data_IF_333702150267
#
_entry.id   IF_333702150267
#
_cell.length_a   1.000
_cell.length_b   1.000
_cell.length_c   1.000
_cell.angle_alpha   90.00
_cell.angle_beta   90.00
_cell.angle_gamma   90.00
#
_symmetry.space_group_name_H-M   'P 1'
#
loop_
_entity.id
_entity.type
_entity.pdbx_description
1 polymer ?
#
# COMPACT_ATOMS: atom_id res chain seq x y z
N UNK A 1 -61.53 13.90 -41.32
CA UNK A 1 -61.11 15.07 -40.63
C UNK A 1 -59.87 14.90 -39.67
N UNK A 2 -58.72 14.26 -40.36
CA UNK A 2 -57.08 15.27 -39.96
C UNK A 2 -56.87 15.22 -38.55
N UNK A 3 -55.25 15.16 -37.86
CA UNK A 3 -54.29 14.46 -38.71
C UNK A 3 -53.43 13.96 -37.79
N UNK A 4 -52.68 13.66 -37.98
CA UNK A 4 -50.89 13.06 -37.71
C UNK A 4 -50.69 13.88 -35.96
N UNK A 5 -50.00 12.94 -35.60
CA UNK A 5 -48.80 12.91 -35.34
C UNK A 5 -47.84 11.23 -34.86
N UNK A 6 -46.68 11.18 -35.46
CA UNK A 6 -45.75 10.13 -35.48
C UNK A 6 -44.72 10.66 -34.63
N UNK A 7 -43.91 9.37 -34.18
CA UNK A 7 -42.43 9.83 -33.88
C UNK A 7 -42.01 10.44 -32.07
N UNK A 8 -41.45 9.82 -31.55
CA UNK A 8 -39.89 9.62 -30.98
C UNK A 8 -39.78 8.91 -29.80
N UNK A 9 -38.94 7.69 -29.64
CA UNK A 9 -37.91 7.24 -28.86
C UNK A 9 -37.33 8.45 -28.23
N UNK A 10 -36.66 8.13 -26.49
CA UNK A 10 -35.86 9.05 -25.85
C UNK A 10 -36.45 8.53 -24.35
N UNK A 11 -35.85 7.60 -23.82
CA UNK A 11 -34.62 8.56 -22.32
C UNK A 11 -34.74 6.71 -21.57
N UNK A 12 -34.01 6.08 -22.10
CA UNK A 12 -33.72 4.78 -20.85
C UNK A 12 -31.58 5.54 -20.84
N UNK A 13 -31.20 6.70 -20.01
CA UNK A 13 -29.56 6.70 -20.55
C UNK A 13 -29.28 7.47 -18.77
N UNK A 14 -29.49 7.16 -17.58
CA UNK A 14 -28.99 7.83 -16.74
C UNK A 14 -28.78 6.98 -15.02
N UNK A 15 -27.99 5.73 -15.08
CA UNK A 15 -27.70 4.47 -14.48
C UNK A 15 -26.72 3.86 -14.55
N UNK A 16 -26.13 4.09 -15.89
CA UNK A 16 -24.61 2.95 -16.52
C UNK A 16 -23.85 3.96 -15.94
N UNK A 17 -23.22 5.16 -15.27
CA UNK A 17 -22.21 6.47 -15.38
C UNK A 17 -21.77 5.78 -13.57
N UNK A 18 -22.21 5.52 -12.73
CA UNK A 18 -22.16 5.48 -11.46
C UNK A 18 -21.44 4.79 -11.21
N UNK A 19 -22.14 2.81 -11.61
CA UNK A 19 -21.11 1.60 -11.08
C UNK A 19 -19.67 1.70 -11.43
N UNK A 20 -19.13 2.44 -12.87
CA UNK A 20 -18.15 1.86 -13.55
C UNK A 20 -16.75 2.39 -12.60
N UNK A 21 -17.07 3.63 -11.55
CA UNK A 21 -15.75 4.13 -11.16
C UNK A 21 -15.42 3.50 -9.64
N UNK A 22 -16.55 2.45 -9.18
CA UNK A 22 -16.25 1.55 -7.83
C UNK A 22 -16.00 0.31 -8.15
N UNK A 23 -16.12 -0.05 -9.68
CA UNK A 23 -15.41 -1.26 -10.18
C UNK A 23 -14.17 -1.22 -10.18
N UNK A 24 -13.51 -0.25 -10.44
CA UNK A 24 -11.33 -0.08 -10.43
C UNK A 24 -10.60 0.21 -9.60
N UNK A 25 -11.50 0.24 -8.41
CA UNK A 25 -10.83 0.65 -7.11
C UNK A 25 -10.34 -0.55 -6.32
N UNK A 26 -10.90 -1.72 -6.16
CA UNK A 26 -10.40 -3.04 -5.78
C UNK A 26 -9.20 -3.68 -6.78
N UNK A 27 -9.46 -3.49 -7.84
CA UNK A 27 -8.35 -3.93 -8.83
C UNK A 27 -6.75 -3.15 -8.57
N UNK A 28 -7.22 -1.71 -8.43
CA UNK A 28 -5.67 -0.65 -8.02
C UNK A 28 -5.42 -1.39 -6.61
N UNK A 29 -6.19 -1.52 -5.49
CA UNK A 29 -5.31 -1.78 -4.23
C UNK A 29 -4.54 -2.87 -3.92
N UNK A 30 -5.00 -4.14 -5.29
CA UNK A 30 -3.79 -5.65 -4.94
C UNK A 30 -2.88 -5.20 -5.67
N UNK A 31 -2.75 -4.35 -6.75
CA UNK A 31 -1.29 -3.91 -7.69
C UNK A 31 -0.68 -2.41 -6.65
N UNK A 32 -1.38 -2.14 -5.90
CA UNK A 32 -0.62 -1.14 -5.23
C UNK A 32 0.08 -1.85 -3.85
N UNK A 33 -0.37 -2.78 -3.69
CA UNK A 33 0.53 -3.53 -2.24
C UNK A 33 1.71 -4.43 -3.10
N UNK A 34 1.50 -4.54 -4.10
CA UNK A 34 2.74 -5.73 -4.65
C UNK A 34 3.70 -4.54 -5.21
N UNK A 35 3.34 -3.45 -5.39
CA UNK A 35 3.72 -2.56 -6.24
C UNK A 35 4.85 -1.64 -5.10
N UNK A 36 3.96 -1.63 -3.84
CA UNK A 36 4.45 -0.98 -2.35
C UNK A 36 6.61 -2.21 -2.03
N UNK A 37 5.73 -2.96 -1.92
CA UNK A 37 6.86 -4.12 -1.59
C UNK A 37 8.04 -4.13 -2.22
N UNK A 38 7.65 -3.82 -3.79
CA UNK A 38 8.86 -4.03 -4.57
C UNK A 38 9.08 -2.67 -4.85
N UNK A 39 8.59 -1.64 -4.56
CA UNK A 39 8.96 -0.25 -4.72
C UNK A 39 10.71 0.01 -4.14
N UNK A 40 11.55 0.64 -4.99
CA UNK A 40 12.96 0.89 -4.54
C UNK A 40 13.33 1.92 -3.13
N UNK A 41 14.69 2.10 -2.60
CA UNK A 41 13.91 2.96 -1.57
C UNK A 41 14.16 4.49 -1.84
N UNK A 42 14.63 4.86 -2.76
CA UNK A 42 13.71 6.14 -3.62
C UNK A 42 12.47 6.75 -3.81
N UNK A 43 11.45 5.39 -4.16
CA UNK A 43 10.89 5.56 -4.48
C UNK A 43 9.95 5.54 -3.36
N UNK A 44 10.00 4.38 -2.25
CA UNK A 44 9.57 4.54 -0.74
C UNK A 44 9.20 6.16 0.07
N UNK A 45 10.67 6.46 -0.13
CA UNK A 45 10.63 7.99 0.18
C UNK A 45 10.20 9.00 0.07
N UNK A 46 9.86 9.07 -1.44
CA UNK A 46 8.40 9.88 -2.65
C UNK A 46 6.97 9.40 -2.08
N UNK A 47 6.69 8.52 -1.89
CA UNK A 47 5.61 7.66 -1.71
C UNK A 47 4.90 7.38 -3.10
N UNK A 48 5.71 7.54 -4.08
CA UNK A 48 5.23 7.48 -5.92
C UNK A 48 6.04 6.87 -6.37
N UNK A 49 5.40 6.35 -7.63
CA UNK A 49 6.27 5.26 -8.83
C UNK A 49 5.86 5.96 -9.98
N UNK A 50 7.07 6.11 -10.91
CA UNK A 50 6.12 6.22 -12.57
C UNK A 50 5.94 4.94 -13.26
N UNK A 51 5.23 4.90 -13.70
CA UNK A 51 4.97 4.02 -14.57
C UNK A 51 4.83 4.42 -16.13
N UNK A 52 5.77 4.47 -17.31
CA UNK A 52 5.42 5.19 -18.43
C UNK A 52 4.70 6.36 -18.09
N UNK A 53 3.56 7.32 -18.49
CA UNK A 53 3.30 8.27 -18.36
C UNK A 53 2.19 8.81 -17.45
N UNK A 54 2.31 7.37 -16.28
CA UNK A 54 1.42 8.14 -14.92
C UNK A 54 2.07 7.48 -13.89
N UNK A 55 2.37 8.63 -13.07
CA UNK A 55 2.28 8.67 -11.70
C UNK A 55 1.05 7.84 -10.89
N UNK A 56 1.72 7.23 -9.80
CA UNK A 56 1.12 6.40 -9.27
C UNK A 56 1.65 6.66 -7.37
N UNK A 57 0.61 6.95 -6.66
CA UNK A 57 0.77 7.02 -5.31
C UNK A 57 1.04 5.15 -4.83
N UNK A 58 2.01 5.12 -4.11
CA UNK A 58 2.22 3.71 -3.20
C UNK A 58 1.25 3.53 -2.29
N UNK A 59 0.61 4.84 -1.40
CA UNK A 59 -0.05 4.66 -0.42
C UNK A 59 -1.59 3.53 -0.82
N UNK A 60 -2.36 4.80 -2.02
CA UNK A 60 -3.80 4.84 -2.41
C UNK A 60 -3.99 4.37 -3.43
N UNK A 61 -2.55 4.14 -4.51
CA UNK A 61 -2.84 3.80 -5.61
C UNK A 61 -3.67 5.15 -6.46
N UNK A 62 -3.55 6.24 -6.41
CA UNK A 62 -4.08 7.22 -7.17
C UNK A 62 -3.07 7.67 -8.41
N UNK A 63 -3.55 8.01 -9.14
CA UNK A 63 -2.83 8.31 -10.33
C UNK A 63 -2.94 9.33 -10.99
N UNK A 64 -1.80 9.89 -11.24
CA UNK A 64 -1.62 11.39 -12.21
C UNK A 64 -0.83 11.19 -13.72
N UNK A 65 -1.37 11.66 -14.34
CA UNK A 65 -0.69 11.57 -15.81
C UNK A 65 0.22 12.84 -16.21
N UNK A 66 1.06 12.04 -16.94
CA UNK A 66 1.83 13.22 -17.65
C UNK A 66 1.21 14.23 -18.67
N UNK A 67 1.70 15.35 -19.22
CA UNK A 67 0.78 16.24 -19.73
C UNK A 67 -0.80 16.74 -19.42
N UNK A 68 -1.10 16.38 -17.64
CA UNK A 68 -2.27 16.82 -17.36
C UNK A 68 -1.49 17.98 -16.39
N UNK A 69 -2.94 18.89 -16.17
CA UNK A 69 -2.56 19.76 -15.73
C UNK A 69 -3.01 19.87 -13.91
N UNK A 70 -3.36 19.55 -13.16
CA UNK A 70 -4.34 18.92 -11.69
C UNK A 70 -4.28 20.84 -11.51
N UNK A 71 -5.75 20.92 -11.01
CA UNK A 71 -6.14 21.91 -9.72
C UNK A 71 -5.54 21.57 -8.15
N UNK A 72 -4.93 21.88 -7.25
CA UNK A 72 -5.25 21.70 -6.08
C UNK A 72 -5.21 23.08 -5.31
N UNK A 73 -6.08 22.94 -4.75
CA UNK A 73 -6.79 24.53 -3.88
C UNK A 73 -7.11 25.61 -5.14
N UNK A 74 -6.24 26.48 -5.31
CA UNK A 74 -6.44 27.67 -5.94
C UNK A 74 -4.96 27.43 -7.07
N UNK A 75 -4.21 26.95 -7.25
CA UNK A 75 -3.37 26.96 -8.35
C UNK A 75 -2.98 25.39 -8.81
N UNK A 76 -2.50 25.33 -9.85
CA UNK A 76 -2.30 24.59 -11.24
C UNK A 76 -1.11 23.82 -10.80
N UNK A 77 -0.98 22.41 -10.81
CA UNK A 77 0.31 21.92 -11.02
C UNK A 77 -0.06 20.53 -11.79
N UNK A 78 1.61 20.35 -12.41
CA UNK A 78 1.59 19.11 -12.89
C UNK A 78 2.07 18.33 -12.31
N UNK A 79 1.83 16.61 -13.16
CA UNK A 79 1.43 15.48 -12.23
C UNK A 79 2.49 14.88 -11.72
N UNK A 80 3.72 15.89 -11.52
CA UNK A 80 5.00 15.17 -10.36
C UNK A 80 4.18 16.28 -9.22
N UNK A 81 4.20 17.50 -9.15
CA UNK A 81 4.36 18.52 -8.49
C UNK A 81 2.80 18.18 -7.56
N UNK A 82 1.68 17.45 -8.24
CA UNK A 82 0.31 17.09 -7.86
C UNK A 82 0.09 15.29 -7.21
N UNK A 83 1.20 14.68 -7.74
CA UNK A 83 1.38 13.48 -6.47
C UNK A 83 2.57 13.75 -5.25
N UNK A 84 3.48 14.73 -5.67
CA UNK A 84 3.84 14.98 -4.00
C UNK A 84 3.25 15.72 -3.27
N UNK A 85 1.92 16.67 -3.87
CA UNK A 85 0.95 17.32 -3.14
C UNK A 85 0.36 16.68 -2.48
N UNK A 86 -0.07 15.18 -3.11
CA UNK A 86 -1.39 14.55 -2.89
C UNK A 86 -0.92 13.63 -1.81
N UNK A 87 0.50 13.48 -1.50
CA UNK A 87 1.30 12.49 -0.51
C UNK A 87 0.93 13.63 0.94
N UNK A 88 1.44 14.84 0.61
CA UNK A 88 1.11 15.65 1.89
C UNK A 88 -0.39 16.28 2.46
N UNK A 89 -0.84 16.46 1.23
CA UNK A 89 -2.03 16.81 2.16
C UNK A 89 -3.28 15.40 1.98
N UNK A 90 -2.98 14.24 1.48
CA UNK A 90 -3.91 13.09 1.85
C UNK A 90 -2.95 12.25 2.96
N UNK A 91 -1.82 12.00 2.67
CA UNK A 91 -0.87 11.11 3.76
C UNK A 91 -0.15 11.85 4.73
N UNK A 92 0.04 13.01 5.12
CA UNK A 92 0.92 13.87 5.61
C UNK A 92 2.00 14.09 5.28
N UNK A 93 2.89 13.02 5.14
CA UNK A 93 4.24 12.51 4.48
C UNK A 93 4.24 11.24 4.56
N UNK A 94 5.47 10.64 3.91
CA UNK A 94 5.65 9.35 3.70
C UNK A 94 6.35 8.77 5.57
N UNK A 95 6.77 9.39 5.94
CA UNK A 95 7.15 9.27 7.58
C UNK A 95 6.47 9.15 8.16
N UNK A 96 5.54 9.66 8.70
CA UNK A 96 4.50 9.61 9.02
C UNK A 96 3.36 8.79 9.10
N UNK A 97 3.57 8.38 7.63
CA UNK A 97 2.68 7.06 7.02
C UNK A 97 3.72 5.71 7.70
N UNK A 98 4.91 5.47 7.05
CA UNK A 98 5.66 4.15 7.73
C UNK A 98 5.75 4.35 9.08
N UNK A 99 5.63 5.47 10.10
CA UNK A 99 5.95 5.87 11.36
C UNK A 99 4.34 4.95 11.71
N UNK A 100 3.44 5.24 11.21
CA UNK A 100 1.84 4.72 12.03
C UNK A 100 1.35 3.44 10.87
N UNK A 101 2.23 2.79 10.53
CA UNK A 101 1.84 1.02 9.84
C UNK A 101 2.23 0.58 11.34
N UNK A 102 1.66 -1.09 10.88
CA UNK A 102 2.25 -1.50 11.97
C UNK A 102 4.05 -2.01 12.23
N UNK A 103 3.78 -2.18 13.39
CA UNK A 103 5.02 -2.14 14.06
C UNK A 103 5.98 -3.88 13.36
N UNK A 104 5.29 -4.81 12.88
CA UNK A 104 5.36 -6.01 12.63
C UNK A 104 6.21 -5.33 11.10
N UNK A 105 5.70 -4.83 10.56
CA UNK A 105 6.43 -4.50 9.06
C UNK A 105 7.46 -3.34 9.12
N UNK A 106 7.50 -2.77 10.14
CA UNK A 106 8.65 -1.29 9.91
C UNK A 106 9.69 -2.27 11.28
N UNK A 107 9.74 -3.12 12.22
CA UNK A 107 10.01 -3.43 12.99
C UNK A 107 10.22 -2.52 14.37
N UNK A 108 9.78 -1.48 14.08
CA UNK A 108 9.75 -0.47 15.00
C UNK A 108 8.38 -0.47 16.36
N UNK A 109 9.50 -0.38 17.59
CA UNK A 109 8.39 -1.17 18.67
C UNK A 109 7.51 0.26 18.51
N UNK A 110 6.09 0.17 19.76
CA UNK A 110 5.45 0.96 19.98
C UNK A 110 6.17 2.40 20.28
N UNK A 111 7.14 2.11 21.90
CA UNK A 111 8.13 2.91 22.81
C UNK A 111 9.04 3.43 21.58
N UNK A 112 9.42 2.90 20.72
CA UNK A 112 10.37 3.69 19.26
C UNK A 112 9.68 4.61 18.73
N UNK A 113 8.59 4.08 18.37
CA UNK A 113 7.54 4.91 17.03
C UNK A 113 7.21 6.40 18.43
N UNK A 114 6.92 6.22 19.12
CA UNK A 114 6.62 7.60 20.16
C UNK A 114 8.04 8.33 19.86
N UNK A 115 9.56 8.11 20.25
CA UNK A 115 10.53 8.47 20.18
C UNK A 115 10.81 9.25 19.03
N UNK A 116 10.50 8.24 17.79
CA UNK A 116 10.37 8.79 16.64
C UNK A 116 9.96 9.94 15.85
N UNK A 117 8.63 10.13 16.15
CA UNK A 117 7.57 11.12 16.04
C UNK A 117 8.37 12.54 16.51
N UNK A 118 8.57 12.38 17.44
CA UNK A 118 9.21 13.14 18.68
C UNK A 118 10.73 14.07 18.32
N UNK A 119 11.23 13.25 17.85
CA UNK A 119 12.78 13.36 16.72
C UNK A 119 12.60 14.09 15.36
N UNK A 120 11.20 13.80 14.94
CA UNK A 120 10.91 14.14 13.42
C UNK A 120 10.15 15.65 13.77
N UNK A 121 9.84 16.14 14.53
CA UNK A 121 9.19 17.33 15.40
C UNK A 121 10.51 18.65 15.74
N UNK A 122 11.66 17.90 15.77
CA UNK A 122 13.13 18.96 16.01
C UNK A 122 13.19 19.33 16.86
N UNK A 123 12.34 18.61 18.34
CA UNK A 123 12.80 19.34 19.69
C UNK A 123 14.02 18.32 20.33
N UNK A 124 14.08 19.21 21.57
CA UNK A 124 15.74 18.72 22.15
C UNK A 124 15.34 17.19 22.89
N UNK A 125 16.21 16.80 23.21
CA UNK A 125 16.60 15.51 24.08
C UNK A 125 15.84 15.64 25.55
N UNK A 126 16.21 16.79 25.81
CA UNK A 126 15.32 16.98 27.48
C UNK A 126 13.97 17.37 27.19
N UNK A 127 13.30 18.11 26.34
CA UNK A 127 11.98 18.15 26.16
C UNK A 127 11.20 16.94 25.68
N UNK A 128 11.71 16.02 25.08
CA UNK A 128 11.78 14.22 25.09
C UNK A 128 11.60 13.65 25.70
N UNK A 129 12.28 13.80 26.64
CA UNK A 129 12.91 13.32 27.91
C UNK A 129 11.69 13.63 29.03
N UNK A 130 11.45 14.94 29.18
CA UNK A 130 10.09 15.85 29.66
C UNK A 130 8.77 15.24 29.36
N UNK A 131 8.39 14.91 28.04
CA UNK A 131 7.10 14.31 27.27
C UNK A 131 6.92 13.22 27.60
N UNK A 132 7.41 12.13 27.26
CA UNK A 132 7.47 10.87 28.08
C UNK A 132 7.61 10.56 29.35
N UNK A 133 7.83 11.31 30.04
CA UNK A 133 8.20 10.85 31.87
C UNK A 133 9.63 10.12 31.81
N UNK A 134 10.67 10.24 31.16
CA UNK A 134 11.95 9.48 31.00
C UNK A 134 12.84 10.12 31.50
N UNK A 135 13.85 9.13 31.61
CA UNK A 135 15.32 10.25 31.85
C UNK A 135 16.17 10.89 30.42
N UNK A 136 17.05 11.82 30.25
CA UNK A 136 17.45 11.94 29.31
C UNK A 136 18.62 11.34 28.80
N UNK A 137 19.22 10.17 29.55
CA UNK A 137 20.11 9.37 29.24
C UNK A 137 19.24 8.15 28.79
N UNK A 138 18.07 8.04 28.90
CA UNK A 138 17.11 7.37 28.15
C UNK A 138 17.21 7.58 26.31
N UNK A 139 16.49 8.86 26.43
CA UNK A 139 16.40 9.10 24.88
C UNK A 139 17.87 8.77 24.14
N UNK A 140 19.01 9.56 24.90
CA UNK A 140 20.50 9.26 24.05
C UNK A 140 20.38 7.49 23.93
N UNK A 141 19.97 6.82 24.82
CA UNK A 141 19.79 5.67 24.70
C UNK A 141 19.27 5.03 23.27
N UNK A 142 18.22 5.54 23.28
CA UNK A 142 17.28 5.33 21.90
C UNK A 142 17.93 5.85 20.68
N UNK A 143 18.36 6.96 20.60
CA UNK A 143 19.38 7.21 19.39
C UNK A 143 20.23 6.57 19.41
N UNK A 144 21.21 5.99 20.36
CA UNK A 144 22.03 4.56 19.66
C UNK A 144 21.98 3.81 19.39
N UNK A 145 20.87 3.11 19.64
CA UNK A 145 20.18 1.74 19.57
C UNK A 145 19.53 2.00 18.07
N UNK A 146 18.68 2.88 17.46
CA UNK A 146 17.39 3.29 16.58
C UNK A 146 18.79 3.28 15.16
N UNK A 147 19.95 4.16 15.77
CA UNK A 147 21.40 4.31 14.62
C UNK A 147 21.69 3.25 14.21
N UNK A 148 22.45 2.52 15.56
CA UNK A 148 22.94 0.81 15.11
C UNK A 148 22.01 0.17 14.64
N UNK A 149 20.27 -0.01 14.79
CA UNK A 149 19.34 -1.15 13.65
C UNK A 149 18.93 -0.50 12.49
N UNK A 150 19.37 1.06 12.03
CA UNK A 150 19.48 1.58 10.67
C UNK A 150 20.67 1.01 9.92
N UNK A 151 21.82 0.80 10.83
CA UNK A 151 23.11 0.29 10.18
C UNK A 151 23.14 -0.94 9.41
N UNK A 152 21.97 -2.11 10.82
CA UNK A 152 22.14 -3.50 10.71
C UNK A 152 21.30 -3.63 9.73
N UNK A 153 19.82 -2.52 9.39
CA UNK A 153 18.77 -2.50 8.40
C UNK A 153 19.63 -2.45 6.78
N UNK A 154 20.42 -1.63 6.93
CA UNK A 154 21.46 -1.22 5.39
C UNK A 154 22.04 -2.36 5.06
N UNK A 155 23.07 -2.97 5.97
CA UNK A 155 23.97 -4.22 6.03
C UNK A 155 23.09 -5.67 5.55
N UNK A 156 21.57 -5.65 6.51
CA UNK A 156 21.03 -6.63 5.65
C UNK A 156 20.17 -6.72 4.50
N UNK A 157 19.85 -4.88 3.77
CA UNK A 157 19.38 -5.11 2.64
C UNK A 157 20.18 -5.32 1.67
N UNK A 158 21.77 -5.24 1.56
CA UNK A 158 22.73 -5.09 0.96
C UNK A 158 22.89 -6.58 0.67
N UNK A 159 23.00 -7.57 1.56
CA UNK A 159 23.15 -8.54 1.87
C UNK A 159 21.93 -9.55 0.63
N UNK A 160 20.80 -9.05 0.96
CA UNK A 160 19.59 -9.87 0.29
C UNK A 160 19.58 -9.36 -1.04
N UNK A 161 19.93 -8.15 -1.83
CA UNK A 161 20.61 -7.58 -2.96
C UNK A 161 21.81 -8.35 -3.51
N UNK A 162 22.46 -8.96 -2.99
CA UNK A 162 23.86 -9.42 -3.38
C UNK A 162 23.20 -11.14 -3.15
N UNK A 163 22.32 -11.48 -2.72
CA UNK A 163 22.19 -13.10 -2.74
C UNK A 163 20.95 -13.17 -3.86
N UNK A 164 20.28 -11.96 -3.99
CA UNK A 164 20.01 -12.09 -5.47
C UNK A 164 20.30 -12.16 -6.82
N UNK A 165 20.84 -11.32 -6.53
CA UNK A 165 21.49 -11.17 -7.99
C UNK A 165 22.95 -12.18 -8.19
N UNK A 166 23.60 -12.93 -7.04
CA UNK A 166 24.62 -14.44 -7.10
C UNK A 166 23.34 -15.68 -7.57
N UNK A 167 22.23 -15.68 -7.30
CA UNK A 167 21.57 -16.64 -7.60
C UNK A 167 20.35 -16.93 -8.54
N UNK A 168 20.35 -15.45 -9.06
CA UNK A 168 19.43 -14.61 -10.41
C UNK A 168 18.25 -15.68 -9.59
N UNK A 169 17.93 -15.42 -8.74
CA UNK A 169 16.01 -15.56 -8.18
C UNK A 169 15.86 -15.18 -7.20
N UNK A 170 15.19 -14.07 -6.57
CA UNK A 170 14.36 -13.66 -5.80
C UNK A 170 13.89 -14.96 -4.19
N UNK A 171 14.84 -14.26 -3.43
CA UNK A 171 14.22 -15.26 -2.29
C UNK A 171 12.73 -15.71 -2.09
N UNK A 172 11.96 -14.86 -2.50
CA UNK A 172 10.36 -15.40 -2.16
C UNK A 172 10.06 -16.29 -3.32
N UNK A 173 10.71 -16.38 -4.34
CA UNK A 173 10.53 -17.60 -5.69
C UNK A 173 11.03 -18.99 -5.06
N UNK A 174 10.11 -20.04 -4.90
CA UNK A 174 10.45 -21.35 -4.49
C UNK A 174 9.67 -21.91 -6.09
N UNK A 175 9.92 -23.29 -6.03
CA UNK A 175 9.65 -24.34 -6.74
C UNK A 175 8.45 -24.53 -7.23
N UNK A 176 7.12 -24.05 -6.03
CA UNK A 176 5.95 -24.47 -5.95
C UNK A 176 5.70 -23.08 -6.41
N UNK A 177 5.93 -22.02 -6.49
CA UNK A 177 5.86 -20.72 -7.06
C UNK A 177 6.53 -19.33 -6.24
N UNK A 178 5.78 -18.12 -6.18
CA UNK A 178 6.26 -17.24 -5.54
C UNK A 178 5.31 -16.82 -4.37
N UNK A 179 5.90 -16.61 -3.14
CA UNK A 179 5.13 -16.55 -2.32
C UNK A 179 4.64 -14.70 -2.26
N UNK A 180 3.17 -14.71 -1.77
CA UNK A 180 2.84 -13.21 -2.06
C UNK A 180 3.17 -12.42 -0.24
N UNK A 181 3.46 -11.26 -1.26
CA UNK A 181 3.39 -10.30 0.10
C UNK A 181 2.15 -10.06 0.92
N UNK A 182 2.33 -9.76 2.07
CA UNK A 182 1.16 -9.45 2.89
C UNK A 182 0.67 -8.18 2.59
N UNK A 183 -0.42 -7.83 3.21
CA UNK A 183 -0.77 -6.74 2.65
C UNK A 183 -0.61 -5.61 3.73
N UNK A 184 -0.08 -4.27 3.14
CA UNK A 184 0.59 -3.39 3.91
C UNK A 184 -0.63 -2.68 5.43
N UNK A 185 -1.53 -2.79 5.28
CA UNK A 185 -2.28 -3.16 6.39
C UNK A 185 -2.73 -4.02 7.32
N UNK A 186 -1.81 -4.99 7.01
CA UNK A 186 -2.49 -6.30 7.98
C UNK A 186 -1.86 -6.26 9.68
N UNK A 187 -2.91 -6.93 10.23
CA UNK A 187 -2.66 -6.64 12.02
C UNK A 187 -1.75 -7.55 12.14
N UNK A 188 -1.29 -8.79 11.47
CA UNK A 188 -0.55 -9.92 12.25
C UNK A 188 0.25 -10.72 10.66
N UNK A 189 1.79 -10.82 10.58
CA UNK A 189 2.39 -11.74 10.07
C UNK A 189 2.69 -13.06 10.88
N UNK A 190 1.90 -13.89 9.82
CA UNK A 190 1.81 -15.39 10.77
C UNK A 190 2.06 -16.34 9.55
N UNK A 191 2.17 -17.37 9.58
CA UNK A 191 2.02 -18.29 8.77
C UNK A 191 0.89 -18.66 7.68
N UNK A 192 -0.01 -17.63 8.05
CA UNK A 192 -1.28 -17.58 7.59
C UNK A 192 -0.72 -16.86 6.12
N UNK A 193 0.43 -16.26 6.03
CA UNK A 193 0.57 -15.08 4.60
C UNK A 193 1.79 -15.81 4.28
N UNK A 194 1.71 -17.50 4.31
CA UNK A 194 2.94 -17.69 3.66
C UNK A 194 2.27 -18.95 2.07
N UNK A 195 1.74 -17.56 1.69
CA UNK A 195 0.49 -18.49 0.60
C UNK A 195 1.37 -18.24 -0.83
N UNK A 196 1.34 -19.26 -2.01
CA UNK A 196 2.24 -19.13 -3.35
C UNK A 196 1.09 -18.45 -4.02
N UNK A 197 1.25 -17.56 -5.09
CA UNK A 197 0.09 -17.23 -6.47
C UNK A 197 -0.27 -18.46 -6.92
N UNK A 198 0.22 -19.74 -7.02
CA UNK A 198 -0.58 -21.12 -7.23
C UNK A 198 -1.43 -21.23 -6.29
N UNK A 199 -1.24 -21.67 -5.12
CA UNK A 199 -2.05 -22.10 -3.83
C UNK A 199 -3.15 -20.91 -3.67
N UNK A 200 -3.16 -19.71 -4.19
CA UNK A 200 -4.26 -18.26 -4.27
C UNK A 200 -5.12 -18.79 -5.33
N UNK A 201 -4.78 -19.19 -6.70
CA UNK A 201 -5.30 -19.88 -8.06
C UNK A 201 -6.33 -20.99 -7.62
N UNK A 202 -5.35 -21.53 -7.19
CA UNK A 202 -6.32 -23.09 -6.90
C UNK A 202 -7.07 -22.74 -5.88
N UNK A 203 -7.38 -22.09 -4.89
CA UNK A 203 -8.36 -21.66 -3.73
C UNK A 203 -9.37 -21.26 -3.92
N UNK A 204 -9.11 -19.83 -5.20
CA UNK A 204 -9.76 -19.16 -5.82
C UNK A 204 -10.56 -20.26 -6.93
N UNK A 205 -10.25 -20.44 -7.49
CA UNK A 205 -10.88 -21.90 -8.16
C UNK A 205 -12.19 -22.63 -7.78
N UNK A 206 -11.41 -23.08 -6.70
CA UNK A 206 -12.51 -24.29 -5.63
C UNK A 206 -13.62 -23.63 -4.58
N UNK A 207 -13.25 -21.80 -4.31
CA UNK A 207 -14.38 -21.02 -3.69
C UNK A 207 -15.10 -20.51 -4.29
N UNK A 208 -14.96 -19.84 -5.52
CA UNK A 208 -15.31 -18.64 -6.00
C UNK A 208 -16.17 -19.23 -7.36
N UNK A 209 -17.29 -18.80 -7.41
CA UNK A 209 -17.99 -19.21 -8.97
C UNK A 209 -17.20 -17.90 -10.00
N UNK A 210 -17.55 -18.41 -11.42
CA UNK A 210 -16.86 -17.36 -12.47
C UNK A 210 -17.95 -16.23 -12.37
N UNK A 211 -19.01 -16.31 -12.17
CA UNK A 211 -20.06 -14.77 -11.42
C UNK A 211 -19.23 -14.13 -10.26
N UNK A 212 -18.09 -14.38 -9.55
CA UNK A 212 -17.58 -13.97 -8.80
C UNK A 212 -18.21 -14.20 -7.30
N UNK A 213 -19.71 -14.95 -6.98
CA UNK A 213 -20.09 -15.17 -5.83
C UNK A 213 -19.51 -16.57 -5.37
N UNK A 214 -19.42 -16.59 -3.93
CA UNK A 214 -18.85 -17.40 -3.21
C UNK A 214 -19.71 -18.80 -2.77
N UNK A 215 -19.09 -20.18 -3.43
CA UNK A 215 -19.36 -21.41 -3.34
C UNK A 215 -19.63 -21.94 -1.60
N UNK A 216 -18.62 -21.46 -1.22
CA UNK A 216 -18.75 -22.04 0.15
C UNK A 216 -17.90 -21.19 1.01
N UNK A 217 -17.71 -20.93 2.17
CA UNK A 217 -17.02 -20.27 3.17
C UNK A 217 -15.68 -21.29 3.54
N UNK A 218 -14.52 -20.86 3.84
CA UNK A 218 -13.21 -21.99 3.78
C UNK A 218 -13.56 -22.29 5.43
N UNK A 219 -13.29 -23.38 5.93
CA UNK A 219 -12.57 -23.70 7.41
C UNK A 219 -11.15 -23.09 7.30
N UNK A 220 -10.26 -23.57 6.91
CA UNK A 220 -8.58 -23.21 7.20
C UNK A 220 -8.61 -21.46 6.90
N UNK A 221 -7.95 -20.98 7.96
CA UNK A 221 -7.78 -19.11 7.91
C UNK A 221 -6.52 -18.78 6.91
N UNK A 222 -5.79 -19.50 6.13
CA UNK A 222 -4.75 -19.42 5.14
C UNK A 222 -5.64 -19.28 4.04
N UNK A 223 -6.78 -20.07 4.00
CA UNK A 223 -7.97 -20.29 2.64
C UNK A 223 -8.99 -18.26 2.99
N UNK A 224 -9.48 -18.49 4.15
CA UNK A 224 -9.99 -17.26 4.57
C UNK A 224 -9.98 -16.11 4.06
N UNK A 225 -8.42 -15.60 4.06
CA UNK A 225 -7.88 -14.69 3.62
C UNK A 225 -7.75 -14.49 2.31
N UNK A 226 -7.45 -15.45 1.31
CA UNK A 226 -7.66 -15.76 -0.05
C UNK A 226 -8.78 -15.26 -0.76
N UNK A 227 -9.96 -15.81 0.30
CA UNK A 227 -11.10 -15.94 -0.49
C UNK A 227 -11.65 -14.29 0.02
N UNK A 228 -11.48 -13.74 0.83
CA UNK A 228 -11.75 -12.65 1.76
C UNK A 228 -11.24 -11.60 0.41
N UNK A 229 -9.97 -11.42 0.35
CA UNK A 229 -9.17 -10.57 -0.41
C UNK A 229 -9.90 -10.70 -1.57
N UNK A 230 -10.44 -12.01 -2.38
CA UNK A 230 -10.77 -11.54 -3.58
C UNK A 230 -12.80 -11.16 -3.19
N UNK A 231 -12.56 -11.37 -2.30
CA UNK A 231 -14.33 -10.68 -2.32
C UNK A 231 -14.11 -9.33 -2.49
N UNK A 232 -13.16 -8.26 -1.90
CA UNK A 232 -13.17 -7.23 -1.75
C UNK A 232 -12.37 -6.54 -3.38
N UNK A 233 -11.90 -7.47 -3.96
CA UNK A 233 -11.86 -6.86 -5.52
C UNK A 233 -12.81 -6.97 -6.37
N UNK A 234 -13.93 -7.54 -6.02
CA UNK A 234 -15.69 -7.84 -7.16
C UNK A 234 -16.90 -6.34 -6.43
N UNK A 235 -16.60 -5.98 -5.20
CA UNK A 235 -17.32 -5.17 -4.04
C UNK A 235 -16.54 -3.44 -4.58
#
# INVERSE_FOLDING_TARGET
MNNKIDIKKSNIKSVDTENKDIKNSGVLEVKSNEIFWNSTMEELKKGYIQEGDIIKCLICGKTFQNGKVYRIDEEFYESWKAAELHIQNTHNSMLEYLLNMNGIFTGVTDAQREVLKLFAEGISDKEIASRLGVATSTIRNHRYKLREKEKQAKLYLAMMELLNESTNKKINKLEEGIICDAHKTATTLDDRFNITTEEKLQVIQNYINEDGSLKRYPSKEKKKIIVLEQITRNF
#
